data_IF_152962351262
#
_entry.id   IF_152962351262
#
_cell.length_a   1.000
_cell.length_b   1.000
_cell.length_c   1.000
_cell.angle_alpha   90.00
_cell.angle_beta   90.00
_cell.angle_gamma   90.00
#
_symmetry.space_group_name_H-M   'P 1'
#
loop_
_entity.id
_entity.type
_entity.pdbx_description
1 polymer ?
#
# COMPACT_ATOMS: atom_id res chain seq x y z
N UNK A 1 -19.12 -7.30 -22.17
CA UNK A 1 -18.36 -5.60 -22.16
C UNK A 1 -17.08 -5.64 -22.08
N UNK A 2 -16.50 -4.97 -23.13
CA UNK A 2 -14.87 -4.35 -23.04
C UNK A 2 -14.44 -3.70 -22.05
N UNK A 3 -14.05 -3.96 -20.15
CA UNK A 3 -14.04 -3.28 -19.62
C UNK A 3 -11.97 -3.03 -19.90
N UNK A 4 -11.78 -1.78 -19.99
CA UNK A 4 -10.41 -1.40 -19.72
C UNK A 4 -9.78 -1.30 -18.35
N UNK A 5 -8.60 -1.57 -18.56
CA UNK A 5 -8.22 -1.86 -16.96
C UNK A 5 -6.71 -1.81 -16.81
N UNK A 6 -5.99 -1.16 -15.71
CA UNK A 6 -4.81 -1.38 -15.36
C UNK A 6 -5.01 -2.30 -14.88
N UNK A 7 -3.63 -3.31 -14.72
CA UNK A 7 -3.04 -4.55 -14.49
C UNK A 7 -1.38 -4.08 -13.79
N UNK A 8 -1.54 -3.92 -12.74
CA UNK A 8 -0.17 -4.28 -12.23
C UNK A 8 -0.15 -5.39 -11.19
N UNK A 9 0.87 -5.58 -11.49
CA UNK A 9 1.50 -6.78 -11.12
C UNK A 9 3.28 -6.68 -9.91
N UNK A 10 3.18 -7.21 -8.77
CA UNK A 10 4.60 -7.12 -8.74
C UNK A 10 4.73 -8.79 -7.97
N UNK A 11 6.17 -9.00 -7.85
CA UNK A 11 6.82 -10.04 -7.46
C UNK A 11 8.37 -10.02 -6.86
N UNK A 12 8.29 -11.41 -6.62
CA UNK A 12 9.35 -11.42 -6.08
C UNK A 12 10.34 -11.81 -6.89
N UNK A 13 11.78 -11.70 -6.78
CA UNK A 13 13.26 -12.37 -7.93
C UNK A 13 12.98 -13.58 -8.53
N UNK A 14 12.47 -14.19 -7.88
CA UNK A 14 12.18 -16.07 -8.65
C UNK A 14 10.65 -15.58 -9.04
N UNK A 15 9.89 -14.69 -9.06
CA UNK A 15 8.61 -14.47 -9.89
C UNK A 15 7.46 -15.77 -8.61
N UNK A 16 7.86 -16.40 -7.32
CA UNK A 16 7.22 -16.98 -6.93
C UNK A 16 6.07 -16.44 -5.79
N UNK A 17 6.16 -15.25 -5.41
CA UNK A 17 5.01 -13.84 -4.69
C UNK A 17 5.19 -13.50 -6.04
N UNK A 18 3.67 -13.36 -6.00
CA UNK A 18 3.16 -12.52 -6.78
C UNK A 18 1.80 -11.70 -6.45
N UNK A 19 1.69 -10.81 -6.06
CA UNK A 19 0.17 -9.31 -6.12
C UNK A 19 -0.16 -8.93 -7.01
N UNK A 20 -1.59 -8.55 -7.36
CA UNK A 20 -1.85 -8.49 -8.97
C UNK A 20 -3.15 -7.66 -8.05
N UNK A 21 -2.76 -6.14 -8.99
CA UNK A 21 -3.89 -4.96 -8.57
C UNK A 21 -4.54 -4.42 -10.11
N UNK A 22 -6.14 -4.66 -9.91
CA UNK A 22 -6.83 -4.65 -11.23
C UNK A 22 -7.46 -3.07 -11.16
N UNK A 23 -7.15 -2.08 -11.78
CA UNK A 23 -8.15 -0.81 -11.53
C UNK A 23 -8.99 -0.99 -12.75
N UNK A 24 -10.47 -0.09 -13.12
CA UNK A 24 -11.12 -0.12 -14.23
C UNK A 24 -10.22 1.24 -15.23
N UNK A 25 -9.99 1.45 -15.85
CA UNK A 25 -9.65 2.78 -16.66
C UNK A 25 -10.04 3.15 -17.85
N UNK A 26 -9.80 4.49 -17.86
CA UNK A 26 -10.61 5.56 -18.64
C UNK A 26 -10.34 5.15 -20.33
N UNK A 27 -11.68 4.37 -20.97
CA UNK A 27 -10.98 4.31 -22.57
C UNK A 27 -10.57 5.34 -23.34
N UNK A 28 -11.06 6.53 -22.65
CA UNK A 28 -10.30 7.55 -23.76
C UNK A 28 -8.97 7.85 -22.99
N UNK A 29 -8.09 7.62 -21.51
CA UNK A 29 -7.05 7.93 -21.53
C UNK A 29 -5.97 7.15 -21.65
N UNK A 30 -6.81 5.43 -21.95
CA UNK A 30 -5.90 4.43 -22.88
C UNK A 30 -6.06 4.63 -24.03
N UNK A 31 -6.43 5.50 -24.94
CA UNK A 31 -6.41 5.75 -26.12
C UNK A 31 -5.07 6.76 -25.85
N UNK A 32 -5.48 7.89 -25.38
CA UNK A 32 -4.39 8.78 -25.01
C UNK A 32 -2.44 8.33 -24.48
N UNK A 33 -2.72 7.27 -24.09
CA UNK A 33 -1.52 6.79 -23.54
C UNK A 33 -1.11 5.96 -25.11
N UNK A 34 -1.98 4.89 -25.84
CA UNK A 34 -1.72 4.16 -27.12
C UNK A 34 -1.16 5.25 -28.24
N UNK A 35 -1.61 6.71 -27.91
CA UNK A 35 -1.12 7.61 -29.03
C UNK A 35 0.15 8.33 -28.65
N UNK A 36 0.36 8.29 -27.40
CA UNK A 36 1.65 8.22 -27.15
C UNK A 36 2.76 7.18 -27.61
N UNK A 37 2.84 6.03 -27.32
CA UNK A 37 4.00 5.40 -28.11
C UNK A 37 3.39 5.73 -29.76
N UNK A 38 2.75 5.53 -30.55
CA UNK A 38 2.61 5.80 -31.52
C UNK A 38 3.48 7.10 -31.93
N UNK A 39 2.70 8.64 -31.53
CA UNK A 39 3.41 9.62 -31.19
C UNK A 39 5.23 9.89 -31.39
N UNK A 40 5.34 8.56 -30.30
CA UNK A 40 6.85 9.09 -29.77
C UNK A 40 7.93 8.11 -30.75
N UNK A 41 6.98 7.16 -31.78
CA UNK A 41 7.48 6.39 -32.89
C UNK A 41 7.71 4.98 -31.69
N UNK A 42 7.40 4.52 -31.07
CA UNK A 42 7.82 3.39 -29.74
C UNK A 42 8.23 1.88 -30.98
N UNK A 43 7.84 1.93 -31.67
CA UNK A 43 7.97 0.82 -32.54
C UNK A 43 9.42 1.16 -33.56
N UNK A 44 9.73 1.88 -33.50
CA UNK A 44 10.96 1.79 -34.41
C UNK A 44 12.10 2.31 -33.18
N UNK A 45 12.26 2.11 -32.16
CA UNK A 45 13.00 2.22 -31.09
C UNK A 45 14.36 1.43 -30.57
N UNK A 46 15.98 1.80 -30.43
CA UNK A 46 16.16 0.53 -30.30
C UNK A 46 15.80 -0.99 -29.32
N UNK A 47 16.13 -1.66 -29.35
CA UNK A 47 15.72 -3.04 -28.09
C UNK A 47 15.90 -2.25 -27.00
N UNK A 48 17.40 -1.82 -27.26
CA UNK A 48 18.31 -1.76 -25.74
C UNK A 48 18.87 -0.46 -25.73
N UNK A 49 19.11 0.12 -24.41
CA UNK A 49 19.70 1.23 -23.97
C UNK A 49 20.78 0.65 -23.16
N UNK A 50 21.74 1.06 -23.11
CA UNK A 50 22.90 0.94 -21.93
C UNK A 50 23.56 2.46 -22.18
N UNK A 51 24.58 2.44 -21.08
CA UNK A 51 25.29 3.66 -20.90
C UNK A 51 26.23 3.80 -22.19
N UNK A 52 26.47 5.59 -22.49
CA UNK A 52 27.60 5.61 -23.72
C UNK A 52 28.68 5.89 -23.20
N UNK A 53 29.48 6.18 -23.58
CA UNK A 53 30.99 6.56 -23.50
C UNK A 53 30.68 7.97 -22.80
N UNK A 54 31.37 7.81 -21.91
CA UNK A 54 31.85 9.10 -21.15
C UNK A 54 29.85 9.24 -19.96
N UNK A 55 29.02 8.81 -20.17
CA UNK A 55 27.60 8.58 -18.55
C UNK A 55 28.22 8.33 -17.75
N UNK A 56 27.94 8.30 -16.68
CA UNK A 56 28.23 7.86 -15.62
C UNK A 56 27.10 6.12 -15.30
N UNK A 57 27.81 5.08 -14.78
CA UNK A 57 27.47 3.98 -15.04
C UNK A 57 26.92 3.88 -13.46
N UNK A 58 25.78 3.47 -13.16
CA UNK A 58 24.90 3.40 -12.39
C UNK A 58 24.85 2.15 -11.51
N UNK A 59 25.04 1.54 -10.74
CA UNK A 59 25.06 -0.01 -10.58
C UNK A 59 24.04 -0.52 -9.33
N UNK A 60 23.36 0.64 -8.80
CA UNK A 60 22.58 0.45 -8.21
C UNK A 60 20.95 0.48 -8.41
N UNK A 61 20.97 0.22 -9.86
CA UNK A 61 19.68 0.43 -10.46
C UNK A 61 18.93 -0.77 -11.55
N UNK A 62 17.92 -1.08 -11.45
CA UNK A 62 17.44 -2.50 -12.10
C UNK A 62 17.48 -2.49 -13.65
N UNK A 63 16.79 -3.06 -14.21
CA UNK A 63 16.42 -3.31 -15.59
C UNK A 63 14.90 -2.80 -15.71
N UNK A 64 15.08 -2.00 -16.67
CA UNK A 64 13.65 -1.48 -16.99
C UNK A 64 12.96 -2.41 -18.42
N UNK A 65 11.96 -3.23 -18.77
CA UNK A 65 11.33 -3.53 -19.78
C UNK A 65 9.82 -2.54 -20.36
N UNK A 66 9.83 -2.34 -21.09
CA UNK A 66 8.40 -2.12 -21.87
C UNK A 66 8.09 -2.48 -22.82
N UNK A 67 6.79 -3.45 -23.11
CA UNK A 67 6.30 -4.22 -23.94
C UNK A 67 5.19 -3.39 -24.56
N UNK A 68 4.84 -3.62 -25.78
CA UNK A 68 3.80 -2.81 -26.58
C UNK A 68 3.46 -4.02 -27.19
N UNK A 69 2.18 -4.71 -27.13
CA UNK A 69 1.41 -5.92 -27.90
C UNK A 69 0.32 -5.79 -28.13
N UNK A 70 -0.08 -5.81 -29.44
CA UNK A 70 -1.27 -6.04 -30.08
C UNK A 70 -1.22 -6.96 -31.20
N UNK A 71 -2.81 -7.29 -31.57
CA UNK A 71 -3.00 -8.30 -32.52
C UNK A 71 -1.66 -8.32 -33.59
N UNK A 72 -1.03 -7.68 -34.29
CA UNK A 72 0.03 -7.34 -35.25
C UNK A 72 1.36 -6.94 -34.92
N UNK A 73 1.63 -6.49 -33.44
CA UNK A 73 2.54 -5.84 -33.48
C UNK A 73 3.38 -6.59 -31.95
N UNK A 74 4.16 -6.87 -31.72
CA UNK A 74 4.97 -6.96 -30.22
C UNK A 74 6.49 -6.17 -30.73
N UNK A 75 6.74 -5.22 -29.49
CA UNK A 75 7.82 -4.79 -29.65
C UNK A 75 7.91 -4.26 -28.02
N UNK A 76 9.47 -5.06 -27.52
CA UNK A 76 9.68 -4.84 -26.34
C UNK A 76 11.13 -3.92 -26.35
N UNK A 77 11.24 -3.11 -25.51
CA UNK A 77 12.53 -2.27 -25.33
C UNK A 77 12.57 -2.19 -23.61
N UNK A 78 14.25 -2.61 -24.07
CA UNK A 78 14.67 -2.47 -22.43
C UNK A 78 15.96 -1.42 -22.13
N UNK A 79 15.60 -1.08 -21.00
CA UNK A 79 16.61 -0.27 -20.17
C UNK A 79 17.67 -0.94 -19.42
N UNK A 80 18.82 -0.93 -19.39
CA UNK A 80 19.86 -1.35 -18.61
C UNK A 80 21.01 -1.12 -17.88
N UNK A 81 21.40 -0.35 -17.23
CA UNK A 81 20.61 -0.12 -15.47
C UNK A 81 19.90 0.98 -16.25
N UNK A 82 18.67 0.87 -15.12
CA UNK A 82 17.18 1.66 -15.43
C UNK A 82 17.66 3.67 -15.17
N UNK A 83 18.02 3.87 -15.76
CA UNK A 83 18.32 5.23 -15.63
C UNK A 83 17.92 5.92 -16.99
N UNK A 84 17.23 7.38 -16.92
CA UNK A 84 16.77 7.83 -17.50
C UNK A 84 17.72 8.48 -18.71
N UNK A 85 18.94 9.01 -18.06
CA UNK A 85 19.97 9.73 -18.95
C UNK A 85 20.09 8.41 -20.29
N UNK A 86 20.37 7.39 -20.03
CA UNK A 86 20.24 6.43 -21.40
C UNK A 86 19.44 6.09 -22.39
N UNK A 87 18.34 6.57 -21.92
CA UNK A 87 16.96 6.62 -22.66
C UNK A 87 16.44 7.91 -23.48
N UNK A 88 16.13 7.82 -24.48
CA UNK A 88 15.69 9.30 -24.96
C UNK A 88 14.50 9.41 -24.94
N UNK A 89 14.56 11.08 -25.35
CA UNK A 89 13.43 11.64 -24.95
C UNK A 89 11.99 10.99 -24.79
N UNK A 90 11.30 10.50 -25.71
CA UNK A 90 10.36 9.95 -26.54
C UNK A 90 9.98 8.87 -25.17
N UNK A 91 11.44 7.71 -25.16
CA UNK A 91 11.19 6.97 -23.89
C UNK A 91 10.95 7.43 -22.83
N UNK A 92 11.75 8.57 -22.23
CA UNK A 92 11.42 9.15 -20.95
C UNK A 92 10.02 9.33 -20.49
N UNK A 93 9.68 9.73 -21.72
CA UNK A 93 7.83 10.43 -21.66
C UNK A 93 6.33 8.97 -21.57
N UNK A 94 7.64 8.14 -22.24
CA UNK A 94 6.48 7.05 -21.96
C UNK A 94 7.04 6.11 -21.09
N UNK A 95 7.92 6.27 -20.21
CA UNK A 95 7.88 5.50 -18.47
C UNK A 95 6.97 6.34 -18.32
N UNK A 96 7.63 8.03 -18.10
CA UNK A 96 7.11 8.81 -17.03
C UNK A 96 5.74 8.23 -17.01
N UNK A 97 4.61 8.29 -18.41
CA UNK A 97 3.57 7.88 -18.68
C UNK A 97 2.96 6.56 -17.68
N UNK A 98 3.89 5.75 -17.92
CA UNK A 98 3.78 3.95 -17.05
C UNK A 98 3.96 4.37 -15.74
N UNK A 99 4.52 5.05 -15.23
CA UNK A 99 4.77 5.22 -13.68
C UNK A 99 3.61 5.76 -12.88
N UNK A 100 3.14 6.99 -13.85
CA UNK A 100 1.93 7.43 -13.30
C UNK A 100 0.62 6.41 -13.22
N UNK A 101 0.73 5.49 -14.41
CA UNK A 101 -0.24 4.49 -14.50
C UNK A 101 0.08 4.11 -13.68
N UNK A 102 0.99 3.11 -13.09
CA UNK A 102 1.25 2.20 -12.16
C UNK A 102 0.62 3.06 -10.78
N UNK A 103 1.08 4.56 -10.25
CA UNK A 103 0.65 5.07 -9.55
C UNK A 103 -1.22 5.24 -9.28
N UNK A 104 -1.55 5.43 -10.49
CA UNK A 104 -3.21 5.14 -10.74
C UNK A 104 -3.75 3.70 -9.92
N UNK A 105 -2.65 2.70 -10.56
CA UNK A 105 -2.93 1.24 -10.43
C UNK A 105 -3.40 0.82 -8.44
N UNK A 106 -2.29 1.66 -7.82
CA UNK A 106 -1.89 1.66 -6.62
C UNK A 106 -3.04 2.64 -5.49
N UNK A 107 -3.30 3.78 -6.34
CA UNK A 107 -3.67 4.72 -5.86
C UNK A 107 -5.58 4.44 -5.37
N UNK A 108 -5.87 4.66 -3.64
CA UNK A 108 -6.90 4.39 -3.17
C UNK A 108 -7.79 5.90 -2.87
N UNK A 109 -9.08 5.78 -3.39
CA UNK A 109 -9.65 6.91 -3.04
C UNK A 109 -10.40 6.43 -1.52
N UNK A 110 -10.40 8.05 -0.77
CA UNK A 110 -11.31 7.88 0.60
C UNK A 110 -12.85 7.05 0.51
N UNK A 111 -13.49 6.99 -0.47
CA UNK A 111 -14.63 6.10 -0.48
C UNK A 111 -14.20 4.45 -0.57
N UNK A 112 -12.95 4.22 -1.32
CA UNK A 112 -12.74 3.37 -1.90
C UNK A 112 -12.01 2.18 -0.34
N UNK A 113 -11.29 3.37 0.50
CA UNK A 113 -10.41 3.16 1.70
C UNK A 113 -11.70 2.53 2.58
N UNK A 114 -12.78 3.12 3.07
CA UNK A 114 -13.63 3.17 3.51
C UNK A 114 -14.41 1.57 3.58
N UNK A 115 -14.56 1.49 1.69
CA UNK A 115 -15.21 0.39 1.07
C UNK A 115 -14.22 -1.00 1.90
N UNK A 116 -13.08 -0.87 1.70
CA UNK A 116 -12.38 -1.71 1.94
C UNK A 116 -12.16 -2.31 3.58
N UNK A 117 -12.04 -1.08 3.98
CA UNK A 117 -12.11 -1.41 5.63
C UNK A 117 -12.94 -1.71 6.04
N UNK A 118 -14.37 -1.48 5.86
CA UNK A 118 -15.98 -2.07 5.95
C UNK A 118 -15.91 -3.51 5.87
N UNK A 119 -15.39 -3.88 4.59
CA UNK A 119 -15.58 -5.18 3.98
C UNK A 119 -14.79 -5.58 5.05
N UNK A 120 -13.29 -5.78 5.04
CA UNK A 120 -12.10 -6.36 5.95
C UNK A 120 -12.71 -6.56 7.48
N UNK A 121 -13.23 -5.00 8.60
CA UNK A 121 -13.78 -5.97 9.88
C UNK A 121 -14.91 -6.63 9.38
N UNK A 122 -16.01 -6.43 8.66
CA UNK A 122 -17.29 -7.35 8.59
C UNK A 122 -17.01 -8.98 8.57
N UNK A 123 -15.58 -9.06 7.81
CA UNK A 123 -15.09 -10.69 8.02
C UNK A 123 -13.86 -10.69 9.35
N UNK A 124 -13.67 -9.70 10.10
CA UNK A 124 -12.68 -9.92 11.14
C UNK A 124 -12.99 -11.16 11.77
N UNK A 125 -12.09 -11.53 12.77
CA UNK A 125 -12.50 -12.43 13.70
C UNK A 125 -13.31 -11.95 14.99
N UNK A 126 -12.72 -10.51 15.53
CA UNK A 126 -13.24 -9.93 16.71
C UNK A 126 -14.86 -9.43 16.21
N UNK A 127 -15.35 -8.66 15.24
CA UNK A 127 -16.17 -8.29 15.04
C UNK A 127 -17.15 -9.45 14.40
N UNK A 128 -17.15 -10.30 13.55
CA UNK A 128 -17.31 -11.25 12.85
C UNK A 128 -17.69 -12.73 13.49
N UNK A 129 -17.57 -12.40 15.10
CA UNK A 129 -18.29 -13.38 16.04
C UNK A 129 -18.74 -13.10 16.50
N UNK A 130 -19.31 -11.55 16.66
CA UNK A 130 -20.65 -11.00 17.64
C UNK A 130 -20.65 -9.31 17.40
N UNK A 131 -20.19 -8.68 17.18
CA UNK A 131 -20.09 -7.46 16.71
C UNK A 131 -21.13 -6.81 16.12
N UNK A 132 -21.26 -5.68 16.34
CA UNK A 132 -22.47 -5.00 15.49
C UNK A 132 -22.64 -3.00 15.56
N UNK A 133 -23.48 -2.33 15.43
CA UNK A 133 -23.05 -1.30 14.88
C UNK A 133 -22.04 -0.52 14.66
N UNK A 134 -21.01 -0.77 13.78
CA UNK A 134 -19.82 -0.77 13.01
C UNK A 134 -19.94 1.11 12.55
N UNK A 135 -19.53 1.73 12.82
CA UNK A 135 -19.60 3.03 12.29
C UNK A 135 -18.23 3.96 12.55
N UNK A 136 -17.64 4.42 11.33
CA UNK A 136 -16.47 5.42 11.03
C UNK A 136 -16.58 6.41 11.62
N UNK A 137 -15.89 7.08 12.73
CA UNK A 137 -15.77 8.30 13.53
C UNK A 137 -15.01 9.49 12.72
N UNK A 138 -13.87 9.04 12.00
CA UNK A 138 -12.66 9.59 11.53
C UNK A 138 -11.87 9.10 10.33
N UNK A 139 -11.18 9.73 9.16
CA UNK A 139 -10.86 9.38 8.40
C UNK A 139 -9.59 10.04 8.18
N UNK A 140 -8.49 10.44 7.93
CA UNK A 140 -7.05 10.87 7.84
C UNK A 140 -6.55 10.04 6.62
N UNK A 141 -5.90 11.49 5.52
CA UNK A 141 -5.37 10.62 4.77
C UNK A 141 -4.10 11.22 4.56
N UNK A 142 -3.15 10.45 4.78
CA UNK A 142 -1.68 11.61 4.74
C UNK A 142 -1.00 11.11 3.19
N UNK A 143 -0.77 12.27 2.86
CA UNK A 143 -0.14 12.94 1.61
C UNK A 143 1.44 12.01 2.28
N UNK A 144 1.64 10.86 1.17
CA UNK A 144 2.02 9.88 1.29
C UNK A 144 2.40 8.81 -0.09
N UNK A 145 3.10 8.07 -0.30
CA UNK A 145 3.29 7.34 -1.81
C UNK A 145 3.40 6.42 -1.94
N UNK A 146 2.37 4.97 -2.21
CA UNK A 146 1.26 5.32 -2.05
C UNK A 146 0.47 6.17 -1.01
N UNK A 147 -0.68 6.79 -1.18
CA UNK A 147 -1.54 7.56 -0.13
C UNK A 147 -2.03 6.23 0.84
N UNK A 148 -2.13 6.86 2.27
CA UNK A 148 -2.19 6.12 3.53
C UNK A 148 -3.84 6.45 4.20
N UNK A 149 -4.42 5.84 4.43
CA UNK A 149 -5.27 6.00 4.83
C UNK A 149 -5.75 5.26 6.05
N UNK A 150 -5.89 6.59 7.08
CA UNK A 150 -6.13 6.11 8.63
C UNK A 150 -7.21 5.98 9.10
N UNK A 151 -8.23 5.10 9.22
CA UNK A 151 -9.77 5.22 9.43
C UNK A 151 -9.69 4.33 11.28
N UNK A 152 -10.72 5.40 11.97
CA UNK A 152 -10.91 5.05 13.08
C UNK A 152 -12.22 4.38 13.26
N UNK A 153 -12.72 3.55 14.05
CA UNK A 153 -14.22 2.60 13.34
C UNK A 153 -14.18 2.44 15.17
N UNK A 154 -16.00 2.56 15.66
CA UNK A 154 -16.17 1.92 16.75
C UNK A 154 -17.29 0.99 16.34
N UNK A 155 -17.13 0.02 17.65
CA UNK A 155 -18.28 -0.92 17.18
C UNK A 155 -18.54 -1.68 18.67
N UNK A 156 -19.76 -2.52 18.63
CA UNK A 156 -19.85 -3.06 19.95
C UNK A 156 -19.77 -4.67 19.73
N UNK A 157 -19.48 -5.45 20.42
CA UNK A 157 -19.45 -6.44 20.98
C UNK A 157 -20.29 -7.44 21.79
N UNK A 158 -21.26 -8.46 21.56
CA UNK A 158 -21.86 -8.81 22.89
C UNK A 158 -21.19 -9.54 23.76
N UNK A 159 -19.81 -9.73 23.82
CA UNK A 159 -18.84 -10.80 24.94
C UNK A 159 -18.00 -9.91 24.54
N UNK A 160 -16.82 -9.81 26.28
CA UNK A 160 -16.06 -9.45 26.30
C UNK A 160 -15.20 -9.82 25.59
N UNK A 161 -13.59 -9.21 25.27
CA UNK A 161 -12.09 -10.09 24.60
C UNK A 161 -12.15 -9.73 23.01
N UNK A 162 -10.99 -10.53 22.39
CA UNK A 162 -10.46 -10.05 21.28
C UNK A 162 -10.55 -11.66 20.47
N UNK A 163 -10.43 -11.43 19.13
CA UNK A 163 -10.33 -12.56 17.78
C UNK A 163 -11.72 -13.36 18.14
N UNK A 164 -11.73 -14.92 17.49
CA UNK A 164 -12.67 -15.63 17.57
C UNK A 164 -12.40 -16.34 18.88
N UNK A 165 -13.66 -16.86 19.93
CA UNK A 165 -13.31 -16.24 21.05
C UNK A 165 -14.72 -18.09 21.32
N UNK A 166 -14.52 -18.89 19.89
CA UNK A 166 -15.45 -20.46 19.76
C UNK A 166 -14.86 -20.94 21.28
N UNK A 167 -15.65 -21.47 21.86
CA UNK A 167 -14.93 -22.52 23.01
C UNK A 167 -14.08 -21.83 23.98
N UNK A 168 -14.75 -20.67 24.43
CA UNK A 168 -14.17 -20.01 25.93
C UNK A 168 -15.39 -19.79 26.26
N UNK A 169 -14.99 -19.47 27.85
CA UNK A 169 -16.18 -19.56 28.62
C UNK A 169 -15.78 -18.02 28.42
N UNK A 170 -17.60 -17.05 27.86
CA UNK A 170 -16.80 -15.68 27.33
C UNK A 170 -18.20 -14.59 28.56
N UNK A 171 -17.91 -14.08 28.95
CA UNK A 171 -19.05 -12.70 29.76
C UNK A 171 -20.11 -12.24 28.67
N UNK A 172 -21.15 -12.17 29.27
CA UNK A 172 -22.17 -11.74 28.47
C UNK A 172 -21.98 -9.90 29.13
N UNK A 173 -21.63 -9.20 28.24
CA UNK A 173 -21.36 -8.17 28.25
C UNK A 173 -20.98 -7.10 26.85
N UNK A 174 -22.13 -6.31 27.14
CA UNK A 174 -22.12 -5.69 25.82
C UNK A 174 -20.93 -4.40 25.69
N UNK A 175 -19.87 -5.05 24.83
CA UNK A 175 -18.50 -4.58 25.00
C UNK A 175 -18.08 -3.28 23.86
N UNK A 176 -17.74 -2.10 24.10
CA UNK A 176 -17.62 -1.17 23.01
C UNK A 176 -15.94 -1.47 22.73
N UNK A 177 -16.26 -1.01 21.49
CA UNK A 177 -14.54 -1.20 21.08
C UNK A 177 -14.22 0.12 19.94
N UNK A 178 -12.68 0.61 20.40
CA UNK A 178 -12.46 1.01 18.92
C UNK A 178 -11.62 0.75 18.15
N UNK A 179 -11.40 0.59 16.66
CA UNK A 179 -10.51 0.03 15.97
C UNK A 179 -10.00 1.06 14.82
N UNK A 180 -8.52 0.91 14.94
CA UNK A 180 -8.03 1.79 13.74
C UNK A 180 -7.37 0.87 13.06
N UNK A 181 -8.01 1.21 11.66
CA UNK A 181 -7.91 0.78 10.23
C UNK A 181 -6.49 1.39 9.53
N UNK A 182 -5.46 1.21 9.20
CA UNK A 182 -4.84 1.54 8.26
C UNK A 182 -4.99 0.75 6.74
N UNK A 183 -5.32 1.84 5.98
CA UNK A 183 -5.45 1.23 4.16
C UNK A 183 -4.63 1.80 3.62
N UNK A 184 -3.56 1.00 2.76
CA UNK A 184 -2.54 1.39 1.94
C UNK A 184 -2.44 0.45 0.14
N UNK A 185 -1.95 0.96 -0.76
CA UNK A 185 -2.02 0.12 -2.06
C UNK A 185 -3.54 -0.82 -2.07
N UNK A 186 -4.87 -0.31 -1.76
CA UNK A 186 -6.01 -1.01 -1.52
C UNK A 186 -5.98 -2.26 -0.75
N UNK A 187 -5.21 -2.49 -0.10
CA UNK A 187 -5.65 -3.64 1.18
C UNK A 187 -4.99 -2.56 2.73
N UNK A 188 -5.77 -3.60 3.58
CA UNK A 188 -5.68 -3.66 4.84
C UNK A 188 -4.16 -4.03 4.97
N UNK A 189 -3.05 -2.61 5.73
CA UNK A 189 -2.18 -3.14 6.46
C UNK A 189 -2.09 -3.31 8.18
N UNK A 190 -2.97 -2.09 8.60
CA UNK A 190 -2.69 -2.45 10.11
C UNK A 190 -4.74 -2.20 10.57
N UNK A 191 -4.31 -3.37 11.45
CA UNK A 191 -6.22 -3.42 11.91
C UNK A 191 -5.68 -3.39 13.67
N UNK A 192 -5.68 -2.01 14.61
CA UNK A 192 -5.90 -2.56 15.67
C UNK A 192 -6.75 -2.17 16.77
N UNK A 193 -6.94 -2.96 17.94
CA UNK A 193 -8.34 -2.80 18.66
C UNK A 193 -8.14 -2.42 19.90
N UNK A 194 -8.88 -1.43 20.35
CA UNK A 194 -8.72 -0.65 21.54
C UNK A 194 -7.16 -0.24 22.00
N UNK A 195 -6.34 -0.18 20.83
CA UNK A 195 -4.89 0.06 21.00
C UNK A 195 -4.46 -1.19 21.79
N UNK A 196 -4.31 -2.10 22.33
CA UNK A 196 -4.18 -3.63 22.50
C UNK A 196 -3.59 -4.75 22.06
N UNK A 197 -4.46 -4.65 20.83
CA UNK A 197 -5.00 -6.05 20.18
C UNK A 197 -4.65 -6.19 18.63
N UNK A 198 -3.60 -6.27 17.80
CA UNK A 198 -3.43 -6.96 16.52
C UNK A 198 -4.42 -7.90 16.10
N UNK A 199 -5.14 -7.34 15.32
CA UNK A 199 -6.55 -8.13 14.48
C UNK A 199 -5.91 -8.95 13.52
N UNK A 200 -5.00 -8.15 12.74
CA UNK A 200 -4.69 -9.45 11.51
C UNK A 200 -3.23 -10.09 11.91
N UNK A 201 -2.52 -10.07 13.31
CA UNK A 201 -1.56 -11.09 13.94
C UNK A 201 -2.66 -11.82 14.61
N UNK A 202 -3.69 -11.46 15.24
CA UNK A 202 -4.70 -12.21 16.67
C UNK A 202 -3.27 -12.42 17.80
N UNK A 203 -2.80 -11.21 17.93
CA UNK A 203 -2.02 -11.40 19.62
C UNK A 203 -2.05 -10.19 20.18
N UNK A 204 -1.77 -9.73 21.38
CA UNK A 204 -1.64 -8.41 22.06
C UNK A 204 -0.44 -7.85 21.70
N UNK A 205 -0.74 -6.38 21.45
CA UNK A 205 0.78 -5.44 21.30
C UNK A 205 1.45 -5.91 22.25
N UNK A 206 3.07 -5.66 21.69
CA UNK A 206 3.85 -5.99 22.83
C UNK A 206 4.13 -4.59 23.38
N UNK A 207 3.85 -4.06 24.56
CA UNK A 207 4.20 -2.87 25.37
C UNK A 207 5.77 -3.00 26.24
N UNK A 208 6.96 -1.85 25.49
CA UNK A 208 7.81 -1.87 25.63
C UNK A 208 7.82 -1.84 27.01
N UNK A 209 8.91 -2.13 27.94
CA UNK A 209 9.04 -1.77 29.36
C UNK A 209 8.98 -0.74 29.82
N UNK A 210 8.34 0.20 30.86
CA UNK A 210 8.44 1.34 30.57
C UNK A 210 9.69 1.18 31.84
N UNK A 211 10.68 1.69 31.76
CA UNK A 211 11.59 2.03 33.07
C UNK A 211 10.93 3.42 34.01
N UNK A 212 10.23 2.93 34.81
CA UNK A 212 9.48 3.49 36.13
C UNK A 212 10.98 3.66 37.00
N UNK A 213 12.06 4.81 36.48
CA UNK A 213 12.34 5.87 38.01
C UNK A 213 10.94 6.95 38.30
N UNK A 214 10.78 6.46 39.31
CA UNK A 214 9.37 7.56 39.97
C UNK A 214 10.20 9.16 40.43
N UNK A 215 9.80 10.40 40.25
CA UNK A 215 9.64 11.03 41.40
C UNK A 215 8.73 12.23 41.23
N UNK A 216 7.64 12.13 42.12
CA UNK A 216 6.48 12.74 42.31
C UNK A 216 6.69 14.58 41.82
N UNK A 217 5.83 14.87 41.61
CA UNK A 217 4.80 16.27 41.40
C UNK A 217 3.48 16.58 41.12
N UNK A 218 2.53 16.37 41.88
CA UNK A 218 1.37 17.00 42.16
C UNK A 218 0.60 18.72 40.63
N UNK A 219 -0.09 18.48 39.69
CA UNK A 219 -1.27 18.97 39.94
C UNK A 219 -1.29 19.87 38.18
N UNK A 220 -2.30 19.94 37.47
CA UNK A 220 -2.70 20.93 36.42
C UNK A 220 -2.97 20.10 35.22
N UNK A 221 -4.29 20.02 34.87
CA UNK A 221 -5.06 19.37 33.75
C UNK A 221 -3.87 20.01 32.50
N UNK A 222 -3.57 19.00 31.90
CA UNK A 222 -3.14 19.60 30.37
C UNK A 222 -3.64 17.96 29.74
N UNK A 223 -4.84 18.53 28.52
CA UNK A 223 -4.56 17.69 27.55
C UNK A 223 -3.37 16.91 27.42
N UNK A 224 -3.21 15.21 27.67
CA UNK A 224 -2.38 14.54 26.86
C UNK A 224 -3.03 14.53 25.91
N UNK A 225 -2.28 14.99 25.16
CA UNK A 225 -1.60 14.71 23.12
C UNK A 225 -1.10 13.88 23.57
N UNK A 226 -1.51 12.92 23.61
CA UNK A 226 -0.94 11.01 23.20
C UNK A 226 -0.08 11.52 21.39
N UNK A 227 1.28 11.79 22.14
CA UNK A 227 2.16 12.08 20.83
C UNK A 227 2.21 10.86 20.31
N UNK A 228 0.79 9.54 19.52
CA UNK A 228 1.28 8.29 19.21
C UNK A 228 2.41 8.29 18.25
N UNK A 229 3.56 8.08 18.98
CA UNK A 229 5.18 7.60 18.94
C UNK A 229 5.38 5.94 18.05
N UNK A 230 4.54 6.07 17.01
CA UNK A 230 4.97 4.52 16.39
C UNK A 230 5.70 4.01 16.80
N UNK A 231 6.67 3.44 17.51
CA UNK A 231 7.36 1.96 16.42
C UNK A 231 7.24 2.00 15.37
N UNK A 232 7.43 2.98 14.12
CA UNK A 232 7.51 2.37 12.96
C UNK A 232 8.73 0.74 13.45
N UNK A 233 7.97 -0.26 13.44
CA UNK A 233 8.65 -1.42 13.72
C UNK A 233 9.80 -1.48 12.61
N UNK A 234 11.13 -0.89 12.83
CA UNK A 234 12.47 -1.03 12.48
C UNK A 234 12.52 -1.88 11.38
N UNK A 235 11.60 -2.88 11.07
CA UNK A 235 11.79 -3.79 9.69
C UNK A 235 11.18 -2.41 8.80
N UNK A 236 12.72 -1.60 8.41
CA UNK A 236 12.83 -0.72 7.54
C UNK A 236 11.21 -0.77 6.67
N UNK A 237 11.48 0.55 6.39
CA UNK A 237 10.13 1.01 5.40
C UNK A 237 10.84 0.67 3.95
N UNK A 238 9.71 0.35 3.30
CA UNK A 238 10.39 -0.09 2.19
C UNK A 238 11.18 -0.09 1.49
N UNK A 239 11.42 1.44 1.16
CA UNK A 239 12.56 2.22 0.72
C UNK A 239 13.71 1.56 1.55
N UNK A 240 13.84 1.24 2.65
CA UNK A 240 14.98 1.19 3.34
C UNK A 240 15.51 -0.62 2.96
N UNK A 241 14.26 -1.56 2.68
CA UNK A 241 15.01 -2.87 2.33
C UNK A 241 15.50 -2.75 0.86
N UNK A 242 15.11 -1.70 -0.25
CA UNK A 242 15.61 -1.57 -1.30
C UNK A 242 17.16 -1.02 -1.47
N UNK A 243 17.34 0.06 -0.66
CA UNK A 243 18.86 0.33 -0.25
C UNK A 243 20.14 -0.63 0.66
N UNK A 244 19.16 -1.72 1.05
CA UNK A 244 20.50 -2.45 1.68
C UNK A 244 20.48 -3.63 0.86
N UNK A 245 19.63 -3.99 -0.02
CA UNK A 245 19.62 -5.86 -0.74
C UNK A 245 20.46 -5.11 -2.13
N UNK A 246 20.85 -4.28 -2.58
CA UNK A 246 21.74 -3.28 -3.62
C UNK A 246 20.88 -3.96 -4.85
N UNK A 247 19.83 -3.89 -5.28
CA UNK A 247 18.90 -4.26 -6.44
C UNK A 247 17.92 -3.76 -6.33
N UNK A 248 18.43 -2.62 -7.13
CA UNK A 248 17.90 -2.41 -8.74
C UNK A 248 18.90 -2.56 -9.30
#
# INVERSE_FOLDING_TARGET
>A
MNSTAVVFTTSDNEGNFRKTYEKPFNETAFRDLINLFEEKRFLQMEERYVPQEGQPLVTDVGTLEISLEDEVHTKTVTVDPYYSEYMPEGLQEIDSALVELRAYALSTSRDEAEEIAEAWIENAPTYGYDGFDLKLEDHEVLETYPEQHFLNYTFTSRHGGYGNRTDQIVTEALTPHSMEIAVSEREVRSAIIDGEWDEIAQKPLEKEPHNDDSTEVVSGAEEDLLEMKYPVSEEKTPWDQWYEEGNI
#
